data_IF_626469821921
#
_entry.id   IF_626469821921
#
_cell.length_a   1.000
_cell.length_b   1.000
_cell.length_c   1.000
_cell.angle_alpha   90.00
_cell.angle_beta   90.00
_cell.angle_gamma   90.00
#
_symmetry.space_group_name_H-M   'P 1'
#
loop_
_entity.id
_entity.type
_entity.pdbx_description
1 polymer ?
#
# COMPACT_ATOMS: atom_id res chain seq x y z
N UNK A 1 13.82 12.14 -6.50
CA UNK A 1 13.16 12.09 -5.31
C UNK A 1 12.89 12.71 -4.16
N UNK A 2 12.37 13.02 -3.43
CA UNK A 2 12.38 13.99 -2.43
C UNK A 2 13.16 13.17 -1.01
N UNK A 3 12.74 12.07 -0.79
CA UNK A 3 12.83 11.31 0.48
C UNK A 3 11.71 11.16 1.67
N UNK A 4 10.84 12.15 1.75
CA UNK A 4 9.86 12.52 2.20
C UNK A 4 8.24 11.87 1.87
N UNK A 5 8.51 10.79 1.13
CA UNK A 5 7.09 10.06 1.46
C UNK A 5 6.06 9.55 2.42
N UNK A 6 7.08 8.92 3.18
CA UNK A 6 6.09 8.82 4.50
C UNK A 6 5.35 9.90 5.30
N UNK A 7 6.26 10.63 5.69
CA UNK A 7 5.67 12.02 6.03
C UNK A 7 5.06 13.32 5.03
N UNK A 8 5.00 13.06 4.06
CA UNK A 8 3.68 13.79 2.70
C UNK A 8 2.80 12.78 3.12
N UNK A 9 2.70 11.50 3.21
CA UNK A 9 1.03 10.74 2.98
C UNK A 9 0.94 10.46 4.14
N UNK A 10 1.59 10.81 5.87
CA UNK A 10 0.50 10.61 6.51
C UNK A 10 0.17 12.41 6.99
N UNK A 11 0.98 13.21 6.26
CA UNK A 11 0.21 14.86 6.30
C UNK A 11 -1.24 14.50 5.28
N UNK A 12 -1.15 13.94 4.39
CA UNK A 12 -2.68 13.61 3.67
C UNK A 12 -3.70 13.53 4.78
N UNK A 13 -3.08 12.30 5.24
CA UNK A 13 -4.45 11.87 5.79
C UNK A 13 -5.11 12.14 7.32
N UNK A 14 -4.42 13.39 7.27
CA UNK A 14 -4.42 14.58 8.39
C UNK A 14 -5.58 15.30 7.95
N UNK A 15 -5.43 14.98 6.46
CA UNK A 15 -6.34 16.50 5.79
C UNK A 15 -7.90 16.29 6.27
N UNK A 16 -8.72 17.36 6.50
CA UNK A 16 -9.97 16.92 5.95
C UNK A 16 -10.74 17.31 4.82
N UNK A 17 -9.96 17.98 3.74
CA UNK A 17 -9.91 18.00 2.55
C UNK A 17 -8.72 17.56 1.60
N UNK A 18 -8.93 17.22 0.59
CA UNK A 18 -7.80 16.91 -0.29
C UNK A 18 -7.90 17.91 -1.42
N UNK A 19 -7.16 18.91 -1.27
CA UNK A 19 -7.20 19.91 -2.78
C UNK A 19 -5.25 20.25 -2.92
N UNK A 20 -5.47 20.46 -4.26
CA UNK A 20 -3.48 21.32 -4.64
C UNK A 20 -3.37 22.72 -3.58
N UNK A 21 -4.04 23.34 -2.93
CA UNK A 21 -3.20 24.57 -1.76
C UNK A 21 -3.25 23.61 -0.85
N UNK A 22 -3.62 22.59 0.05
CA UNK A 22 -3.73 21.78 0.74
C UNK A 22 -1.83 20.63 0.76
N UNK A 23 -1.79 20.51 -0.60
CA UNK A 23 -0.64 19.85 -0.66
C UNK A 23 0.48 20.36 -0.75
N UNK A 24 0.35 21.69 -1.28
CA UNK A 24 1.24 22.85 -1.36
C UNK A 24 1.77 22.98 0.39
N UNK A 25 0.74 23.19 0.92
CA UNK A 25 1.03 23.69 2.32
C UNK A 25 1.96 22.72 3.07
N UNK A 26 1.39 20.78 2.68
CA UNK A 26 2.20 20.01 3.11
C UNK A 26 3.89 20.06 2.36
N UNK A 27 4.39 20.43 1.32
CA UNK A 27 5.82 20.58 0.59
C UNK A 27 5.84 21.38 1.54
N UNK A 28 5.37 22.63 1.67
CA UNK A 28 6.07 23.63 2.81
C UNK A 28 6.51 23.59 4.44
N UNK A 29 5.87 22.69 4.65
CA UNK A 29 6.25 22.16 6.09
C UNK A 29 7.24 21.24 6.04
N UNK A 30 6.93 20.33 5.00
CA UNK A 30 7.96 19.37 4.96
C UNK A 30 9.53 20.03 4.06
N UNK A 31 9.76 21.14 4.06
CA UNK A 31 10.83 21.79 3.39
C UNK A 31 11.20 21.43 1.64
N UNK A 32 9.73 20.41 1.20
CA UNK A 32 10.23 20.39 -0.44
C UNK A 32 9.86 22.16 -1.16
N UNK A 33 10.37 21.46 -2.15
CA UNK A 33 10.51 22.51 -2.97
C UNK A 33 9.17 22.99 -4.00
N UNK A 34 8.94 23.71 -4.19
CA UNK A 34 7.41 23.84 -4.24
C UNK A 34 7.48 23.96 -5.73
N UNK A 35 8.17 24.14 -6.44
CA UNK A 35 7.83 24.49 -7.75
C UNK A 35 8.27 22.91 -8.47
N UNK A 36 9.06 22.18 -7.99
CA UNK A 36 9.29 20.46 -8.34
C UNK A 36 7.90 19.97 -7.96
N UNK A 37 7.12 20.31 -6.89
CA UNK A 37 6.06 19.65 -6.60
C UNK A 37 4.89 19.77 -7.80
N UNK A 38 4.36 20.97 -7.48
CA UNK A 38 3.89 21.70 -8.60
C UNK A 38 4.46 21.09 -10.15
N UNK A 39 5.42 20.78 -10.62
CA UNK A 39 6.16 20.01 -11.72
C UNK A 39 5.81 18.75 -11.52
N UNK A 40 5.88 17.97 -10.94
CA UNK A 40 5.41 17.02 -10.85
C UNK A 40 4.30 16.32 -10.85
N UNK A 41 3.30 17.15 -9.93
CA UNK A 41 1.65 16.90 -9.80
C UNK A 41 0.90 16.83 -11.18
N UNK A 42 1.49 18.17 -12.30
CA UNK A 42 1.34 18.15 -13.87
C UNK A 42 2.21 17.38 -14.83
N UNK A 43 3.20 16.82 -14.56
CA UNK A 43 3.77 15.84 -15.05
C UNK A 43 2.98 14.66 -15.21
N UNK A 44 2.94 13.73 -16.63
CA UNK A 44 2.67 12.47 -16.85
C UNK A 44 3.87 11.44 -16.37
N UNK A 45 4.68 11.98 -16.07
CA UNK A 45 5.47 10.93 -15.35
C UNK A 45 5.30 9.43 -14.55
N UNK A 46 3.77 10.08 -13.70
CA UNK A 46 3.59 9.15 -12.83
C UNK A 46 2.27 8.49 -13.49
N UNK A 47 1.71 8.77 -15.04
CA UNK A 47 0.83 8.29 -15.32
C UNK A 47 0.59 6.64 -15.54
N UNK A 48 1.40 6.15 -15.94
CA UNK A 48 1.77 4.77 -16.46
C UNK A 48 1.88 3.78 -15.29
N UNK A 49 2.32 4.74 -14.04
CA UNK A 49 2.33 3.72 -12.68
C UNK A 49 1.39 3.82 -11.99
N UNK A 50 0.58 5.15 -11.99
CA UNK A 50 -0.71 5.15 -10.97
C UNK A 50 -2.00 3.90 -12.58
N UNK A 51 -1.95 4.25 -13.66
CA UNK A 51 -2.67 3.16 -14.49
C UNK A 51 -2.51 1.25 -14.37
N UNK A 52 -1.28 1.11 -13.79
CA UNK A 52 -0.67 -0.51 -13.50
C UNK A 52 -1.18 -0.81 -12.20
N UNK A 53 -1.36 0.09 -11.91
CA UNK A 53 -1.73 -0.11 -10.19
C UNK A 53 -2.77 -0.64 -10.35
N UNK A 54 -4.37 0.98 -10.66
CA UNK A 54 -5.52 0.69 -11.55
C UNK A 54 -5.62 -0.82 -11.68
N UNK A 55 -5.00 -0.63 -12.95
CA UNK A 55 -5.67 -2.23 -14.29
C UNK A 55 -5.28 -3.55 -12.68
N UNK A 56 -4.03 -3.56 -11.72
CA UNK A 56 -3.49 -4.86 -10.49
C UNK A 56 -4.77 -4.69 -9.86
N UNK A 57 -5.03 -3.62 -9.44
CA UNK A 57 -6.23 -3.86 -8.39
C UNK A 57 -7.72 -4.12 -8.74
N UNK A 58 -8.36 -3.84 -10.87
CA UNK A 58 -9.06 -4.82 -11.43
C UNK A 58 -8.84 -6.19 -11.09
N UNK A 59 -7.51 -6.33 -11.73
CA UNK A 59 -7.47 -8.04 -11.87
C UNK A 59 -7.81 -8.88 -10.33
N UNK A 60 -7.00 -8.10 -9.07
CA UNK A 60 -6.93 -8.29 -8.19
C UNK A 60 -8.84 -8.39 -7.73
N UNK A 61 -9.68 -7.83 -8.12
CA UNK A 61 -11.09 -7.94 -8.17
C UNK A 61 -11.21 -6.51 -6.64
N UNK A 62 -10.04 -5.86 -6.57
CA UNK A 62 -10.14 -5.12 -5.93
C UNK A 62 -11.95 -3.86 -6.32
N UNK A 63 -12.68 -3.70 -5.27
CA UNK A 63 -14.04 -2.44 -5.44
C UNK A 63 -13.87 -1.64 -5.15
N UNK A 64 -13.27 -0.82 -3.70
CA UNK A 64 -12.69 0.08 -3.28
C UNK A 64 -11.55 0.18 -1.97
N UNK A 65 -11.69 1.07 -1.54
CA UNK A 65 -10.27 1.26 -0.19
C UNK A 65 -11.31 1.80 1.02
N UNK A 66 -10.10 1.39 2.02
CA UNK A 66 -9.15 0.17 1.76
C UNK A 66 -9.34 -0.83 1.22
N UNK A 67 -8.26 -1.64 1.05
CA UNK A 67 -8.12 -2.72 0.48
C UNK A 67 -6.86 -3.60 1.27
N UNK A 68 -6.11 -4.50 1.52
CA UNK A 68 -5.61 -5.14 1.64
C UNK A 68 -4.99 -6.54 0.80
N UNK A 69 -4.03 -7.09 1.09
CA UNK A 69 -3.59 -8.26 0.42
C UNK A 69 -2.28 -8.24 2.03
N UNK A 70 -3.10 -9.59 2.82
CA UNK A 70 -2.05 -10.20 3.53
C UNK A 70 -1.42 -11.64 3.05
N UNK A 71 -0.27 -11.77 2.35
CA UNK A 71 -0.14 -12.68 1.07
C UNK A 71 -1.31 -12.97 0.36
N UNK A 72 -1.79 -13.90 0.31
CA UNK A 72 -3.01 -14.51 -1.02
C UNK A 72 -4.63 -14.01 -0.11
N UNK A 73 -4.29 -13.29 0.77
CA UNK A 73 -5.65 -13.36 1.39
C UNK A 73 -5.86 -11.82 1.21
N UNK A 74 -6.66 -11.52 0.40
CA UNK A 74 -7.76 -10.10 0.42
C UNK A 74 -8.72 -9.76 1.68
N UNK A 75 -8.43 -8.74 2.19
CA UNK A 75 -9.02 -8.10 3.21
C UNK A 75 -9.68 -6.51 2.69
N UNK A 76 -11.21 -7.14 2.39
CA UNK A 76 -11.95 -5.60 1.69
C UNK A 76 -12.18 -4.21 2.84
N UNK A 77 -12.42 -3.40 2.84
CA UNK A 77 -12.60 -2.43 3.59
C UNK A 77 -11.65 -2.12 4.89
N UNK A 78 -12.26 -1.22 5.67
CA UNK A 78 -11.55 -0.55 7.16
C UNK A 78 -11.78 -1.67 7.87
N UNK A 79 -11.12 -2.60 8.41
CA UNK A 79 -11.37 -3.63 9.37
C UNK A 79 -10.23 -3.24 10.99
N UNK A 80 -11.06 -3.31 11.73
CA UNK A 80 -10.43 -3.50 13.03
C UNK A 80 -8.54 -3.82 13.27
N UNK A 81 -8.15 -3.53 14.10
CA UNK A 81 -6.38 -4.00 14.17
C UNK A 81 -6.77 -5.17 14.84
N UNK A 82 -7.54 -5.60 15.48
CA UNK A 82 -7.55 -6.73 16.17
C UNK A 82 -7.73 -8.09 14.75
N UNK A 83 -9.04 -7.60 13.75
CA UNK A 83 -9.16 -8.62 12.87
C UNK A 83 -7.66 -8.35 11.89
N UNK A 84 -7.33 -7.70 12.06
CA UNK A 84 -6.24 -7.25 10.82
C UNK A 84 -5.29 -7.92 11.24
N UNK A 85 -4.81 -8.07 12.76
CA UNK A 85 -3.76 -8.78 13.70
C UNK A 85 -3.68 -10.46 13.64
N UNK A 86 -5.35 -10.58 14.03
CA UNK A 86 -5.39 -12.21 13.81
C UNK A 86 -5.26 -12.54 12.51
N UNK A 87 -5.64 -12.03 11.50
CA UNK A 87 -4.86 -12.70 10.13
C UNK A 87 -3.63 -12.43 9.72
N UNK A 88 -2.83 -11.65 10.40
CA UNK A 88 -1.71 -11.90 9.97
C UNK A 88 -1.16 -13.03 11.29
N UNK A 89 -1.61 -13.07 12.30
CA UNK A 89 -1.07 -14.43 12.70
C UNK A 89 -1.38 -15.26 12.79
N UNK A 90 -2.46 -15.65 11.29
CA UNK A 90 -2.57 -16.83 11.20
C UNK A 90 -1.79 -17.03 10.06
N UNK A 91 -1.44 -16.01 9.06
CA UNK A 91 -0.91 -16.11 8.13
C UNK A 91 0.46 -16.72 8.86
N UNK A 92 1.66 -15.78 9.69
CA UNK A 92 2.45 -17.09 10.52
C UNK A 92 2.10 -18.04 10.84
N UNK A 93 1.20 -18.42 11.14
CA UNK A 93 1.12 -19.99 11.57
C UNK A 93 0.91 -20.82 10.14
N UNK A 94 0.57 -20.57 9.55
CA UNK A 94 0.70 -20.70 8.14
C UNK A 94 2.06 -21.32 7.43
N UNK A 95 2.91 -20.19 7.24
CA UNK A 95 3.83 -20.27 7.07
C UNK A 95 5.35 -21.19 7.60
N UNK A 96 5.09 -21.16 9.36
CA UNK A 96 5.58 -22.09 10.17
C UNK A 96 5.05 -23.43 9.88
N UNK A 97 3.99 -23.60 9.65
CA UNK A 97 3.86 -25.07 9.17
C UNK A 97 4.34 -25.51 8.30
N UNK A 98 4.43 -24.68 7.30
CA UNK A 98 4.99 -24.43 5.70
C UNK A 98 6.89 -25.43 5.77
N UNK A 99 7.19 -24.50 6.44
CA UNK A 99 9.05 -24.44 7.23
C UNK A 99 8.80 -25.52 8.26
N UNK A 100 8.02 -26.25 9.07
CA UNK A 100 7.66 -27.33 9.43
C UNK A 100 7.66 -28.92 8.54
N UNK A 101 7.00 -28.33 7.81
CA UNK A 101 7.01 -29.51 6.55
C UNK A 101 8.15 -29.44 5.29
N UNK A 102 9.31 -29.22 5.71
CA UNK A 102 10.56 -28.73 5.14
C UNK A 102 10.51 -27.82 3.87
N UNK A 103 9.64 -27.24 3.54
CA UNK A 103 9.50 -26.34 2.70
C UNK A 103 10.55 -24.99 2.83
N UNK A 104 11.65 -25.31 1.49
CA UNK A 104 12.67 -24.14 1.53
C UNK A 104 12.24 -22.87 2.14
N UNK A 105 12.81 -21.83 2.50
CA UNK A 105 12.44 -20.29 2.95
C UNK A 105 12.33 -19.92 1.36
N UNK A 106 13.17 -20.06 0.39
CA UNK A 106 12.79 -19.37 -0.42
C UNK A 106 11.69 -19.37 -1.63
N UNK A 107 10.78 -20.35 -0.88
CA UNK A 107 9.83 -21.13 -1.84
C UNK A 107 8.52 -20.78 -0.77
N UNK A 108 8.67 -20.06 0.66
CA UNK A 108 7.51 -20.54 1.55
C UNK A 108 6.27 -19.40 0.81
N UNK A 109 6.72 -18.41 0.68
CA UNK A 109 5.82 -17.35 -0.33
C UNK A 109 4.53 -18.23 -0.80
N UNK A 110 5.44 -18.79 -2.36
CA UNK A 110 4.37 -19.14 -3.25
C UNK A 110 4.12 -20.75 -2.58
N UNK A 111 4.54 -21.23 -1.69
CA UNK A 111 3.55 -22.57 -0.96
C UNK A 111 2.82 -22.29 -0.15
N UNK A 112 2.36 -20.89 0.72
CA UNK A 112 1.67 -20.64 1.67
C UNK A 112 0.53 -19.53 0.95
N UNK A 113 0.85 -19.15 -0.42
CA UNK A 113 -0.07 -18.25 -1.59
C UNK A 113 -0.91 -19.16 -2.16
N UNK A 114 -0.23 -20.66 -2.52
CA UNK A 114 -0.53 -21.38 -3.36
C UNK A 114 -1.98 -22.37 -3.17
N UNK A 115 -2.26 -22.20 -1.56
CA UNK A 115 -3.25 -22.69 -1.25
C UNK A 115 -4.52 -22.29 -1.00
N UNK A 116 -4.87 -21.20 -2.47
CA UNK A 116 -5.75 -20.44 -2.37
C UNK A 116 -6.96 -20.79 -3.97
#
# INVERSE_FOLDING_TARGET
EAGKFWEFHDAIFELEALDHDALLQIAKRLRLDRKRIEEAMESPAYDAAITADMELARELGVRGTPAYFVNGRAISGAVSELEFRMIVQDELERAEAKLAEGVPPEKLYDAVTAAE
#
